data_IF_821160793400
#
_entry.id   IF_821160793400
#
_cell.length_a   1.000
_cell.length_b   1.000
_cell.length_c   1.000
_cell.angle_alpha   90.00
_cell.angle_beta   90.00
_cell.angle_gamma   90.00
#
_symmetry.space_group_name_H-M   'P 1'
#
loop_
_entity.id
_entity.type
_entity.pdbx_description
1 polymer ?
#
# COMPACT_ATOMS: atom_id res chain seq x y z
N UNK A 1 25.63 9.32 20.46
CA UNK A 1 25.68 8.87 19.31
C UNK A 1 24.34 8.52 19.32
N UNK A 2 23.25 8.57 18.59
CA UNK A 2 22.26 8.22 18.58
C UNK A 2 21.43 8.12 17.23
N UNK A 3 21.02 6.62 16.70
CA UNK A 3 19.84 6.02 16.08
C UNK A 3 19.23 5.37 16.98
N UNK A 4 17.95 5.45 17.04
CA UNK A 4 16.99 4.86 18.15
C UNK A 4 16.53 3.34 17.11
N UNK A 5 17.12 2.66 18.43
CA UNK A 5 15.88 0.62 17.69
C UNK A 5 14.31 1.23 17.13
N UNK A 6 14.46 1.86 16.28
CA UNK A 6 12.87 1.14 15.63
C UNK A 6 11.96 0.03 15.96
N UNK A 7 10.96 0.17 16.94
CA UNK A 7 9.72 -0.96 16.86
C UNK A 7 9.55 -1.73 16.07
N UNK A 8 9.66 -2.57 15.88
CA UNK A 8 8.87 -3.68 15.08
C UNK A 8 7.56 -3.09 15.02
N UNK A 9 6.90 -2.84 14.02
CA UNK A 9 5.53 -2.44 14.19
C UNK A 9 4.38 -3.78 14.35
N UNK A 10 3.54 -3.74 14.77
CA UNK A 10 2.53 -5.10 15.55
C UNK A 10 2.76 -5.68 13.96
N UNK A 11 3.00 -7.08 14.48
CA UNK A 11 2.47 -8.29 13.90
C UNK A 11 1.46 -8.57 13.49
N UNK A 12 0.71 -7.61 12.15
CA UNK A 12 -0.75 -8.67 11.42
C UNK A 12 -0.78 -9.85 10.82
N UNK A 13 -0.81 -10.85 11.45
CA UNK A 13 -0.08 -11.99 10.92
C UNK A 13 -0.03 -12.51 9.75
N UNK A 14 -0.75 -11.47 8.59
CA UNK A 14 -1.62 -12.23 7.54
C UNK A 14 -1.41 -11.24 6.54
N UNK A 15 -0.95 -9.80 6.62
CA UNK A 15 -0.80 -9.14 6.11
C UNK A 15 0.81 -8.44 5.68
N UNK A 16 1.42 -8.36 4.40
CA UNK A 16 2.72 -8.44 4.22
C UNK A 16 2.79 -6.59 3.94
N UNK A 17 2.73 -6.16 4.74
CA UNK A 17 2.98 -4.16 4.72
C UNK A 17 3.85 -3.71 5.46
N UNK A 18 4.32 -3.21 4.90
CA UNK A 18 5.44 -2.07 5.76
C UNK A 18 5.07 -0.67 5.16
N UNK A 19 4.50 -0.14 6.44
CA UNK A 19 4.86 1.52 6.42
C UNK A 19 5.71 2.44 6.71
N UNK A 20 6.07 3.38 5.69
CA UNK A 20 7.17 4.39 6.23
C UNK A 20 7.53 5.18 7.64
N UNK A 21 7.94 5.25 8.09
CA UNK A 21 7.51 6.10 9.86
C UNK A 21 7.11 7.49 9.24
N UNK A 22 6.21 8.13 9.28
CA UNK A 22 5.35 9.73 8.84
C UNK A 22 6.39 10.81 9.76
N UNK A 23 7.41 10.54 9.47
CA UNK A 23 8.83 11.64 10.17
C UNK A 23 9.30 12.70 9.16
N UNK A 24 8.38 13.98 8.85
CA UNK A 24 9.11 15.22 8.59
C UNK A 24 8.85 15.26 7.04
N UNK A 25 9.75 14.32 6.46
CA UNK A 25 9.53 14.59 4.45
C UNK A 25 8.89 14.06 4.03
N UNK A 26 8.28 14.94 2.53
CA UNK A 26 7.48 14.04 2.18
C UNK A 26 8.38 12.85 1.00
N UNK A 27 7.99 11.99 1.40
CA UNK A 27 8.45 10.87 0.46
C UNK A 27 7.51 10.51 -0.16
N UNK A 28 8.47 10.37 -1.77
CA UNK A 28 7.32 9.82 -2.87
C UNK A 28 6.02 8.60 -2.31
N UNK A 29 6.78 7.85 -1.79
CA UNK A 29 6.50 6.74 -1.76
C UNK A 29 5.91 6.40 -0.15
N UNK A 30 4.86 6.12 0.57
CA UNK A 30 4.77 6.13 2.15
C UNK A 30 4.79 4.56 2.60
N UNK A 31 5.04 3.37 1.96
CA UNK A 31 5.20 2.09 1.99
C UNK A 31 5.55 1.37 0.64
N UNK A 32 5.79 0.04 1.71
CA UNK A 32 5.44 -1.09 0.28
C UNK A 32 3.90 -2.00 1.23
N UNK A 33 3.59 -2.45 0.03
CA UNK A 33 2.38 -4.11 0.36
C UNK A 33 2.68 -4.66 -0.74
N UNK A 34 2.97 -5.95 -0.14
CA UNK A 34 2.89 -7.19 -0.68
C UNK A 34 1.25 -8.14 -0.88
N UNK A 35 0.85 -7.96 -2.23
CA UNK A 35 -0.47 -8.75 -1.87
C UNK A 35 0.25 -10.42 -1.86
N UNK A 36 -0.89 -11.08 -1.75
CA UNK A 36 -0.84 -12.61 -1.73
C UNK A 36 -1.45 -13.42 -2.88
N UNK A 37 -2.35 -12.48 -3.59
CA UNK A 37 -3.00 -13.04 -4.64
C UNK A 37 -3.57 -11.34 -5.65
N UNK A 38 -3.48 -12.00 -7.24
CA UNK A 38 -3.97 -10.54 -8.10
C UNK A 38 -5.57 -10.36 -7.84
N UNK A 39 -6.12 -10.86 -6.78
CA UNK A 39 -7.47 -10.84 -6.81
C UNK A 39 -7.55 -9.40 -5.45
N UNK A 40 -7.75 -7.90 -6.02
CA UNK A 40 -8.01 -7.14 -5.35
C UNK A 40 -9.18 -6.71 -4.61
N UNK A 41 -10.35 -8.01 -4.50
CA UNK A 41 -11.51 -8.29 -3.96
C UNK A 41 -10.95 -8.50 -2.47
N UNK A 42 -10.46 -9.62 -2.46
CA UNK A 42 -10.04 -10.28 -1.39
C UNK A 42 -9.08 -9.58 -0.87
N UNK A 43 -8.13 -8.94 -1.07
CA UNK A 43 -6.67 -7.91 -0.86
C UNK A 43 -7.10 -6.68 -0.22
N UNK A 44 -7.91 -6.08 -0.67
CA UNK A 44 -8.79 -4.59 -0.53
C UNK A 44 -9.01 -4.53 1.09
N UNK A 45 -9.88 -5.53 1.33
CA UNK A 45 -10.15 -5.51 3.07
C UNK A 45 -8.76 -6.05 3.63
N UNK A 46 -7.99 -6.54 3.72
CA UNK A 46 -7.12 -7.12 4.31
C UNK A 46 -6.12 -5.70 4.35
N UNK A 47 -5.66 -5.17 3.60
CA UNK A 47 -4.70 -3.96 3.25
C UNK A 47 -5.57 -2.60 4.28
N UNK A 48 -6.72 -2.52 3.73
CA UNK A 48 -7.38 -1.32 4.67
C UNK A 48 -7.45 -2.03 6.53
N UNK A 49 -7.99 -2.92 7.04
CA UNK A 49 -7.90 -3.75 7.83
C UNK A 49 -6.35 -3.72 8.46
N UNK A 50 -5.03 -3.76 7.68
CA UNK A 50 -3.75 -3.39 8.49
C UNK A 50 -3.20 -2.09 8.52
N UNK A 51 -4.03 -1.40 7.69
CA UNK A 51 -3.52 0.33 7.62
C UNK A 51 -3.96 1.00 8.80
N UNK A 52 -3.22 1.53 9.43
CA UNK A 52 -3.12 2.99 10.62
C UNK A 52 -4.45 3.68 10.92
N UNK A 53 -5.07 3.39 12.07
CA UNK A 53 -6.21 4.49 11.82
C UNK A 53 -6.01 6.31 11.75
N UNK A 54 -4.41 6.37 11.97
CA UNK A 54 -3.89 7.80 11.28
C UNK A 54 -3.72 8.00 9.73
N UNK A 55 -4.43 7.15 9.01
CA UNK A 55 -4.39 7.37 7.59
C UNK A 55 -6.59 7.50 7.14
N UNK A 56 -6.95 7.30 8.85
CA UNK A 56 -8.46 7.39 8.23
C UNK A 56 -9.31 6.38 7.14
N UNK A 57 -10.49 6.64 6.41
CA UNK A 57 -11.09 6.18 5.87
C UNK A 57 -11.07 6.40 4.64
N UNK A 58 -9.99 5.34 4.18
CA UNK A 58 -9.74 5.45 2.30
C UNK A 58 -11.32 5.45 1.57
N UNK A 59 -11.27 5.95 0.86
CA UNK A 59 -12.77 6.28 -0.08
C UNK A 59 -12.60 5.99 -1.11
N UNK A 60 -11.34 6.49 -1.88
CA UNK A 60 -10.94 6.04 -3.15
C UNK A 60 -9.60 5.46 -2.94
N UNK A 61 -9.25 4.14 -4.12
CA UNK A 61 -8.12 3.46 -4.65
C UNK A 61 -7.82 3.37 -5.48
N UNK A 62 -6.54 4.12 -6.01
CA UNK A 62 -6.57 4.02 -7.54
C UNK A 62 -5.08 3.23 -7.55
N UNK A 63 -5.12 1.97 -8.34
CA UNK A 63 -4.16 0.71 -8.83
C UNK A 63 -4.01 1.01 -10.38
N UNK A 64 -2.57 0.76 -10.54
CA UNK A 64 -1.83 0.39 -11.70
C UNK A 64 -2.89 -0.50 -12.33
N UNK A 65 -3.11 -0.54 -13.75
CA UNK A 65 -3.79 -1.45 -14.25
C UNK A 65 -2.88 -2.34 -15.18
N UNK A 66 -1.52 -2.16 -15.31
CA UNK A 66 -0.33 -3.12 -15.55
C UNK A 66 -0.77 -4.48 -14.58
N UNK A 67 -0.98 -3.94 -13.38
CA UNK A 67 -0.24 -4.81 -12.51
C UNK A 67 -2.15 -5.58 -11.79
N UNK A 68 -2.85 -4.89 -12.20
CA UNK A 68 -4.20 -5.47 -11.55
C UNK A 68 -5.19 -5.29 -12.96
N UNK A 69 -5.47 -5.88 -13.37
CA UNK A 69 -6.49 -6.44 -14.67
C UNK A 69 -7.86 -6.46 -14.72
N UNK A 70 -8.43 -6.98 -13.24
CA UNK A 70 -9.92 -6.53 -12.59
C UNK A 70 -10.17 -5.45 -12.18
N UNK A 71 -10.39 -4.36 -12.16
CA UNK A 71 -10.57 -3.60 -10.84
C UNK A 71 -12.36 -3.11 -10.96
N UNK A 72 -13.40 -3.39 -10.02
CA UNK A 72 -14.43 -2.92 -10.22
C UNK A 72 -14.56 -1.69 -9.66
N UNK A 73 -14.95 -0.86 -10.35
CA UNK A 73 -14.91 0.34 -10.37
C UNK A 73 -15.32 1.02 -9.08
N UNK A 74 -16.02 0.35 -8.42
CA UNK A 74 -16.21 0.75 -6.58
C UNK A 74 -16.50 -0.37 -6.11
N UNK A 75 -16.05 -0.94 -4.95
CA UNK A 75 -16.18 -2.28 -3.87
C UNK A 75 -16.86 -1.10 -2.59
N UNK A 76 -17.57 -1.98 -2.29
CA UNK A 76 -18.10 -1.79 -0.22
C UNK A 76 -16.95 -2.72 0.52
N UNK A 77 -16.01 -1.98 1.25
CA UNK A 77 -15.01 -2.82 2.02
C UNK A 77 -15.44 -2.07 3.52
N UNK A 78 -15.16 -2.74 4.66
CA UNK A 78 -15.85 -2.73 6.09
C UNK A 78 -16.87 -1.46 5.97
N UNK A 79 -18.34 -1.20 5.30
CA UNK A 79 -19.47 -0.61 4.98
C UNK A 79 -19.05 0.54 4.90
N UNK A 80 -17.81 1.01 3.99
CA UNK A 80 -17.25 1.84 3.11
C UNK A 80 -17.53 1.83 1.39
N UNK A 81 -17.80 2.62 0.82
CA UNK A 81 -18.12 2.86 -0.39
C UNK A 81 -16.17 2.92 -0.94
N UNK A 82 -15.25 2.13 -0.97
CA UNK A 82 -14.09 2.75 -1.99
C UNK A 82 -14.34 2.77 -3.21
N UNK A 83 -13.66 3.74 -4.07
CA UNK A 83 -13.70 3.71 -5.06
C UNK A 83 -12.48 3.48 -6.03
N UNK A 84 -12.49 2.48 -7.21
CA UNK A 84 -11.43 1.60 -7.22
C UNK A 84 -11.09 2.68 -8.44
N UNK A 85 -10.04 3.01 -8.71
CA UNK A 85 -9.84 3.69 -10.26
C UNK A 85 -8.32 3.19 -10.60
N UNK A 86 -8.55 3.06 -11.73
CA UNK A 86 -7.52 2.25 -12.69
C UNK A 86 -6.79 3.22 -13.31
N UNK A 87 -5.70 3.66 -12.79
CA UNK A 87 -4.08 4.15 -13.47
C UNK A 87 -3.80 3.82 -14.56
N UNK A 88 -3.14 4.07 -15.62
CA UNK A 88 -2.52 3.53 -16.99
C UNK A 88 -0.99 4.38 -16.81
N UNK A 89 -0.50 5.03 -16.07
CA UNK A 89 0.36 5.59 -15.47
C UNK A 89 1.40 4.68 -16.16
N UNK A 90 2.38 4.81 -16.60
CA UNK A 90 3.69 4.01 -17.03
C UNK A 90 4.88 4.22 -16.24
N UNK A 91 4.61 5.42 -15.21
CA UNK A 91 6.08 5.88 -14.63
C UNK A 91 5.60 5.05 -13.31
N UNK A 92 4.73 3.97 -13.23
CA UNK A 92 4.77 3.34 -11.57
C UNK A 92 4.16 2.29 -12.15
N UNK A 93 4.13 1.39 -12.47
CA UNK A 93 3.72 -0.20 -12.97
C UNK A 93 3.18 -0.80 -11.53
N UNK A 94 3.67 -0.67 -9.85
CA UNK A 94 3.70 -1.74 -9.19
C UNK A 94 3.11 -0.33 -8.37
N UNK A 95 2.05 0.90 -8.07
CA UNK A 95 2.05 1.81 -7.56
C UNK A 95 0.45 1.29 -6.96
N UNK A 96 0.21 1.36 -5.47
CA UNK A 96 -1.44 1.73 -5.40
C UNK A 96 -1.34 3.10 -4.69
N UNK A 97 -2.15 4.34 -5.04
CA UNK A 97 -2.66 5.42 -4.38
C UNK A 97 -4.08 5.37 -3.57
N UNK A 98 -4.16 5.35 -2.29
CA UNK A 98 -4.87 5.81 -1.62
C UNK A 98 -5.35 7.15 -1.24
N UNK A 99 -6.55 7.55 -1.34
CA UNK A 99 -7.19 8.71 -0.88
C UNK A 99 -8.33 8.71 0.10
N UNK A 100 -7.67 9.13 0.78
CA UNK A 100 -8.79 9.96 2.41
C UNK A 100 -9.29 11.26 2.21
N UNK A 101 -10.21 11.61 1.75
CA UNK A 101 -11.43 13.09 1.87
C UNK A 101 -10.67 13.69 3.45
N UNK A 102 -9.94 14.61 3.65
CA UNK A 102 -10.08 15.23 4.65
C UNK A 102 -8.41 14.84 5.41
N UNK A 103 -7.51 14.10 4.78
CA UNK A 103 -6.52 13.78 5.32
C UNK A 103 -5.07 13.62 4.76
N UNK A 104 -5.40 13.32 3.05
CA UNK A 104 -4.01 13.43 2.08
C UNK A 104 -4.31 12.04 1.06
N UNK A 105 -3.45 11.84 0.24
CA UNK A 105 -3.17 11.02 -0.43
C UNK A 105 -1.71 10.19 0.07
N UNK A 106 -2.13 8.91 -0.53
CA UNK A 106 -0.74 8.31 0.45
C UNK A 106 -0.36 7.05 -0.92
N UNK A 107 0.78 6.75 -1.13
CA UNK A 107 1.82 5.86 -2.49
C UNK A 107 2.19 5.11 -1.46
N UNK A 108 1.65 3.80 -2.21
CA UNK A 108 1.97 2.38 -1.42
C UNK A 108 2.33 1.67 -2.69
N UNK A 109 3.93 1.65 -2.54
CA UNK A 109 4.54 0.05 -3.96
C UNK A 109 3.85 -1.08 -3.67
N UNK A 110 3.39 -1.83 -4.44
CA UNK A 110 2.95 -2.77 -4.57
C UNK A 110 3.48 -3.91 -5.36
N UNK A 111 4.24 -4.80 -4.86
CA UNK A 111 5.51 -6.20 -5.00
C UNK A 111 4.00 -6.93 -5.22
N UNK A 112 4.48 -7.66 -6.68
CA UNK A 112 3.86 -8.55 -7.34
C UNK A 112 3.81 -9.95 -6.66
N UNK A 113 3.01 -10.95 -6.35
CA UNK A 113 2.62 -12.04 -5.48
C UNK A 113 3.29 -12.70 -6.08
N UNK A 114 3.30 -13.12 -7.22
CA UNK A 114 5.00 -14.13 -7.99
C UNK A 114 6.14 -14.11 -8.17
N UNK A 115 6.70 -12.22 -7.15
CA UNK A 115 8.00 -12.06 -6.76
C UNK A 115 8.72 -12.81 -5.72
N UNK A 116 9.50 -14.08 -5.60
CA UNK A 116 10.17 -14.38 -4.75
C UNK A 116 10.87 -13.60 -3.45
N UNK A 117 10.34 -14.18 -2.43
CA UNK A 117 10.35 -13.60 -0.80
C UNK A 117 12.24 -12.52 -0.91
N UNK A 118 13.08 -13.13 -1.84
CA UNK A 118 14.31 -13.04 -1.85
C UNK A 118 14.22 -11.54 -2.30
N UNK A 119 13.59 -11.74 -3.50
CA UNK A 119 13.07 -10.33 -4.33
C UNK A 119 12.63 -9.50 -3.86
N UNK A 120 11.31 -9.65 -3.06
CA UNK A 120 10.21 -9.24 -2.24
C UNK A 120 10.44 -8.23 -1.27
N UNK A 121 11.86 -9.03 -0.07
CA UNK A 121 12.40 -8.13 1.04
C UNK A 121 13.56 -6.70 0.63
N UNK A 122 13.80 -6.87 0.10
CA UNK A 122 14.63 -5.82 -0.36
C UNK A 122 14.19 -4.37 -1.73
N UNK A 123 13.07 -5.03 -2.35
CA UNK A 123 11.77 -3.95 -2.81
C UNK A 123 11.02 -3.44 -1.47
N UNK A 124 10.15 -4.33 -0.37
CA UNK A 124 9.44 -3.46 0.47
C UNK A 124 10.68 -2.80 1.83
N UNK A 125 12.18 -3.40 1.59
CA UNK A 125 12.51 -2.67 2.54
C UNK A 125 12.93 -0.95 1.88
N UNK A 126 13.16 -1.10 0.73
CA UNK A 126 13.16 0.23 -0.47
C UNK A 126 12.18 1.09 -0.33
N UNK A 127 10.76 0.09 -0.71
CA UNK A 127 9.71 1.49 -0.04
C UNK A 127 9.06 1.82 1.23
N UNK A 128 9.88 1.20 2.41
CA UNK A 128 9.59 1.32 4.05
C UNK A 128 11.04 2.37 3.87
N UNK A 129 12.23 2.76 3.41
CA UNK A 129 13.26 3.14 3.87
C UNK A 129 13.08 4.99 2.76
N UNK A 130 12.13 4.90 1.66
CA UNK A 130 12.05 6.29 1.60
C UNK A 130 13.51 6.69 0.72
N UNK A 131 14.60 5.81 -0.11
CA UNK A 131 15.80 5.78 -0.65
C UNK A 131 15.39 5.80 -2.10
N UNK A 132 15.25 6.85 -2.80
CA UNK A 132 15.42 7.10 -4.51
C UNK A 132 16.99 7.39 -4.25
#
# INVERSE_FOLDING_TARGET
MTTALQPPPPSHPLLRLRLAPHGGMPQPIDGGWWPRSYDLLAELPRLLAGLPRAWGHITSVTVNGAAWPAVPGRMLVFNQVVRLRRTVAASAPHTIVLLAPGRGRWDLLVVAPDTTEEAAEPLMAAAASGHV
#
